data_IF_937267329802
#
_entry.id   IF_937267329802
#
_cell.length_a   1.000
_cell.length_b   1.000
_cell.length_c   1.000
_cell.angle_alpha   90.00
_cell.angle_beta   90.00
_cell.angle_gamma   90.00
#
_symmetry.space_group_name_H-M   'P 1'
#
loop_
_entity.id
_entity.type
_entity.pdbx_description
1 polymer ?
#
# COMPACT_ATOMS: atom_id res chain seq x y z
N UNK A 1 -25.38 -6.81 -43.80
CA UNK A 1 -25.90 -6.05 -44.14
C UNK A 1 -25.99 -6.99 -45.88
N UNK A 2 -24.74 -7.46 -46.48
CA UNK A 2 -25.31 -7.64 -47.66
C UNK A 2 -26.18 -9.44 -47.90
N UNK A 3 -26.27 -10.12 -47.20
CA UNK A 3 -27.42 -11.17 -46.81
C UNK A 3 -28.50 -10.89 -46.72
N UNK A 4 -28.67 -9.17 -45.95
CA UNK A 4 -30.57 -8.85 -45.61
C UNK A 4 -30.40 -8.03 -46.90
N UNK A 5 -29.92 -7.18 -47.91
CA UNK A 5 -30.65 -7.29 -49.29
C UNK A 5 -30.69 -7.81 -49.79
N UNK A 6 -30.25 -9.13 -50.12
CA UNK A 6 -30.39 -10.04 -50.77
C UNK A 6 -31.52 -11.10 -50.67
N UNK A 7 -32.10 -10.81 -49.20
CA UNK A 7 -33.13 -11.74 -48.69
C UNK A 7 -34.51 -10.62 -48.16
N UNK A 8 -34.55 -9.51 -48.98
CA UNK A 8 -35.71 -8.46 -48.55
C UNK A 8 -35.76 -8.13 -47.64
N UNK A 9 -35.06 -8.15 -46.46
CA UNK A 9 -34.86 -7.91 -45.00
C UNK A 9 -34.61 -6.35 -44.86
N UNK A 10 -35.71 -5.83 -43.81
CA UNK A 10 -35.81 -4.62 -43.31
C UNK A 10 -34.48 -3.90 -43.05
N UNK A 11 -33.76 -3.29 -43.97
CA UNK A 11 -32.18 -2.65 -43.65
C UNK A 11 -32.65 -1.91 -42.22
N UNK A 12 -33.48 -1.33 -42.12
CA UNK A 12 -33.28 0.03 -40.78
C UNK A 12 -33.53 -0.59 -39.86
N UNK A 13 -34.59 -2.05 -39.96
CA UNK A 13 -34.28 -2.57 -38.16
C UNK A 13 -33.17 -3.65 -38.58
N UNK A 14 -32.54 -4.15 -39.00
CA UNK A 14 -31.17 -4.49 -38.73
C UNK A 14 -30.31 -3.53 -38.38
N UNK A 15 -30.54 -2.58 -39.14
CA UNK A 15 -29.47 -0.83 -38.26
C UNK A 15 -29.67 -0.69 -36.58
N UNK A 16 -30.77 -0.75 -36.96
CA UNK A 16 -31.41 -0.35 -35.50
C UNK A 16 -31.07 -1.61 -34.54
N UNK A 17 -31.34 -2.77 -34.53
CA UNK A 17 -30.55 -4.19 -33.88
C UNK A 17 -29.41 -4.25 -33.92
N UNK A 18 -28.05 -3.64 -34.72
CA UNK A 18 -26.89 -3.96 -34.67
C UNK A 18 -25.92 -2.48 -33.77
N UNK A 19 -26.99 -1.41 -34.14
CA UNK A 19 -26.82 -0.24 -33.52
C UNK A 19 -27.23 -0.25 -31.75
N UNK A 20 -28.09 -0.59 -31.28
CA UNK A 20 -28.31 -1.19 -30.17
C UNK A 20 -27.36 -2.05 -29.40
N UNK A 21 -27.07 -3.18 -30.80
CA UNK A 21 -26.25 -4.25 -29.90
C UNK A 21 -24.89 -3.34 -29.57
N UNK A 22 -24.46 -2.98 -30.70
CA UNK A 22 -22.70 -1.96 -30.35
C UNK A 22 -22.65 -0.81 -29.38
N UNK A 23 -24.00 -0.39 -29.15
CA UNK A 23 -23.99 0.49 -27.78
C UNK A 23 -24.19 0.08 -26.21
N UNK A 24 -24.86 -1.47 -26.07
CA UNK A 24 -24.82 -2.27 -25.30
C UNK A 24 -23.03 -2.46 -25.05
N UNK A 25 -22.37 -3.45 -26.54
CA UNK A 25 -20.98 -3.36 -26.03
C UNK A 25 -20.15 -2.28 -25.68
N UNK A 26 -20.35 -1.09 -26.16
CA UNK A 26 -19.19 -0.15 -25.59
C UNK A 26 -19.45 0.54 -24.36
N UNK A 27 -21.04 -0.20 -23.59
CA UNK A 27 -21.64 0.46 -22.26
C UNK A 27 -20.70 -0.58 -21.27
N UNK A 28 -20.97 -1.88 -21.96
CA UNK A 28 -20.16 -2.64 -21.45
C UNK A 28 -18.44 -2.29 -21.20
N UNK A 29 -17.90 -2.31 -21.81
CA UNK A 29 -15.99 -1.63 -21.75
C UNK A 29 -16.48 -0.61 -20.99
N UNK A 30 -17.08 0.08 -21.51
CA UNK A 30 -16.96 1.36 -20.30
C UNK A 30 -17.27 1.48 -18.91
N UNK A 31 -18.45 0.08 -18.74
CA UNK A 31 -17.84 -0.19 -16.91
C UNK A 31 -17.12 -0.84 -16.67
N UNK A 32 -16.62 -2.13 -17.21
CA UNK A 32 -15.44 -2.38 -17.44
C UNK A 32 -13.84 -1.72 -17.18
N UNK A 33 -13.74 -0.81 -17.74
CA UNK A 33 -12.62 0.15 -17.48
C UNK A 33 -12.77 1.35 -16.01
N UNK A 34 -14.53 1.64 -15.80
CA UNK A 34 -14.48 2.26 -14.88
C UNK A 34 -14.24 1.61 -13.60
N UNK A 35 -15.11 -0.05 -12.88
CA UNK A 35 -14.54 -0.92 -12.55
C UNK A 35 -13.09 -1.02 -12.08
N UNK A 36 -12.73 -1.02 -13.07
CA UNK A 36 -11.28 -1.22 -12.67
C UNK A 36 -10.47 -0.35 -12.44
N UNK A 37 -10.72 1.13 -13.16
CA UNK A 37 -9.91 1.99 -12.56
C UNK A 37 -10.51 2.71 -10.80
N UNK A 38 -11.67 2.02 -10.53
CA UNK A 38 -11.89 2.29 -9.10
C UNK A 38 -11.37 1.40 -8.29
N UNK A 39 -10.68 -0.15 -8.80
CA UNK A 39 -10.46 -0.97 -8.08
C UNK A 39 -8.94 -0.49 -7.87
N UNK A 40 -8.21 0.04 -8.99
CA UNK A 40 -6.89 0.58 -9.33
C UNK A 40 -6.80 1.17 -7.57
N UNK A 41 -7.54 2.19 -8.13
CA UNK A 41 -7.27 3.74 -7.07
C UNK A 41 -7.31 2.97 -5.52
N UNK A 42 -8.63 2.12 -5.20
CA UNK A 42 -8.45 1.43 -4.31
C UNK A 42 -6.96 1.02 -3.18
N UNK A 43 -6.38 0.21 -4.44
CA UNK A 43 -5.38 -0.65 -4.10
C UNK A 43 -4.14 0.04 -3.60
N UNK A 44 -4.06 1.58 -4.51
CA UNK A 44 -2.98 2.39 -3.39
C UNK A 44 -3.45 3.14 -2.63
N UNK A 45 -4.50 3.59 -2.42
CA UNK A 45 -4.90 3.77 -1.01
C UNK A 45 -4.78 2.80 0.04
N UNK A 46 -5.30 1.30 0.15
CA UNK A 46 -5.06 0.47 0.94
C UNK A 46 -3.64 -0.07 1.14
N UNK A 47 -2.66 0.45 -0.09
CA UNK A 47 -1.20 0.12 0.63
C UNK A 47 -0.55 1.09 1.21
N UNK A 48 -1.22 2.70 0.79
CA UNK A 48 -0.52 3.87 1.15
C UNK A 48 -0.55 3.54 2.89
N UNK A 49 -2.13 3.05 3.05
CA UNK A 49 -2.45 3.18 4.53
C UNK A 49 -2.16 2.09 5.60
N UNK A 50 -1.59 0.83 4.59
CA UNK A 50 -1.24 -0.51 5.02
C UNK A 50 0.48 0.22 5.66
N UNK A 51 0.92 0.42 4.20
CA UNK A 51 2.68 0.73 4.99
C UNK A 51 2.69 2.17 5.77
N UNK A 52 2.05 2.99 5.62
CA UNK A 52 1.94 3.68 7.17
C UNK A 52 1.63 3.76 8.52
N UNK A 53 0.96 2.67 8.45
CA UNK A 53 0.53 1.96 9.62
C UNK A 53 1.57 0.46 10.13
N UNK A 54 2.14 0.18 9.34
CA UNK A 54 3.58 -0.76 9.29
C UNK A 54 4.00 -0.26 10.04
N UNK A 55 5.05 1.51 9.57
CA UNK A 55 5.62 1.56 9.77
C UNK A 55 5.47 2.73 11.09
N UNK A 56 4.54 3.01 11.59
CA UNK A 56 3.93 3.98 12.93
C UNK A 56 4.40 2.73 13.37
N UNK A 57 3.50 1.33 14.12
CA UNK A 57 3.73 0.26 15.02
C UNK A 57 5.24 -0.09 14.98
N UNK A 58 6.00 0.09 14.20
CA UNK A 58 7.46 -0.30 14.16
C UNK A 58 7.99 0.68 15.12
N UNK A 59 8.14 2.04 14.72
CA UNK A 59 8.46 2.84 15.25
C UNK A 59 7.96 2.80 16.86
N UNK A 60 6.98 2.58 17.39
CA UNK A 60 6.37 2.53 18.56
C UNK A 60 6.81 1.77 18.99
N UNK A 61 6.97 0.42 18.78
CA UNK A 61 7.89 -0.59 18.78
C UNK A 61 9.46 -0.56 19.62
N UNK A 62 10.00 0.20 18.53
CA UNK A 62 11.72 0.85 18.57
C UNK A 62 11.54 1.24 20.20
N UNK A 63 10.68 2.53 20.32
CA UNK A 63 10.55 3.44 21.14
C UNK A 63 10.42 2.63 22.73
N UNK A 64 9.23 1.99 22.66
CA UNK A 64 8.96 1.06 23.63
C UNK A 64 10.40 0.25 24.34
N UNK A 65 11.17 -0.65 23.45
CA UNK A 65 12.38 -1.33 23.76
C UNK A 65 13.07 -0.18 24.34
N UNK A 66 12.94 0.76 23.68
CA UNK A 66 14.49 1.55 23.98
C UNK A 66 13.96 2.21 25.87
N UNK A 67 12.85 2.24 25.83
CA UNK A 67 12.52 2.66 27.03
C UNK A 67 12.88 0.98 27.92
N UNK A 68 12.44 0.19 27.90
CA UNK A 68 12.36 -0.81 28.62
C UNK A 68 14.23 -1.31 28.98
N UNK A 69 14.76 -1.01 27.88
CA UNK A 69 16.27 -1.49 27.53
C UNK A 69 16.76 0.21 28.92
N UNK A 70 16.55 1.16 29.08
CA UNK A 70 16.88 1.92 29.72
C UNK A 70 16.66 2.11 31.00
N UNK A 71 15.63 0.94 31.32
CA UNK A 71 14.70 0.81 33.01
C UNK A 71 15.39 -0.18 33.42
N UNK A 72 15.92 -1.15 32.90
CA UNK A 72 16.59 -2.33 33.03
C UNK A 72 18.18 -2.33 33.11
N UNK A 73 18.70 -0.80 33.01
CA UNK A 73 19.89 -0.45 32.92
C UNK A 73 20.49 0.26 33.98
N UNK A 74 19.09 0.77 34.87
CA UNK A 74 19.15 1.69 36.23
C UNK A 74 19.11 0.65 37.02
N UNK A 75 18.10 -0.81 37.18
CA UNK A 75 18.74 -1.33 38.39
C UNK A 75 18.27 -2.67 37.84
N UNK A 76 19.15 -3.73 38.88
CA UNK A 76 19.16 -4.97 38.59
C UNK A 76 17.97 -5.61 39.40
N UNK A 77 17.32 -5.35 39.88
CA UNK A 77 16.04 -5.77 40.78
C UNK A 77 14.55 -5.45 39.70
N UNK A 78 14.81 -4.60 38.98
CA UNK A 78 13.70 -4.12 37.89
C UNK A 78 13.73 -5.18 36.54
N UNK A 79 14.99 -5.56 36.21
CA UNK A 79 15.37 -6.47 35.49
C UNK A 79 15.05 -7.94 35.49
N UNK A 80 14.74 -8.36 37.11
CA UNK A 80 14.34 -9.48 37.84
C UNK A 80 12.31 -9.43 37.73
N UNK A 81 12.08 -8.20 37.78
CA UNK A 81 10.45 -8.42 37.64
C UNK A 81 10.06 -8.04 36.08
N UNK A 82 10.17 -7.64 35.16
CA UNK A 82 10.38 -7.36 33.94
C UNK A 82 11.23 -8.41 32.97
N UNK A 83 10.97 -9.52 33.12
CA UNK A 83 11.87 -10.25 32.24
C UNK A 83 11.23 -10.18 30.20
N UNK A 84 11.32 -9.26 30.10
CA UNK A 84 11.11 -8.74 28.85
C UNK A 84 12.30 -8.84 27.71
N UNK A 85 12.47 -9.87 27.45
CA UNK A 85 13.76 -10.05 26.16
C UNK A 85 13.74 -8.82 25.77
N UNK A 86 15.14 -8.69 24.99
CA UNK A 86 14.71 -7.40 24.04
C UNK A 86 14.83 -8.03 22.93
N UNK A 87 13.45 -7.84 22.00
CA UNK A 87 13.10 -7.86 21.10
C UNK A 87 14.05 -7.98 19.85
N UNK A 88 14.26 -8.86 18.44
CA UNK A 88 15.56 -8.65 17.62
C UNK A 88 15.04 -7.45 16.66
N UNK A 89 14.64 -5.96 17.34
CA UNK A 89 14.35 -5.25 16.52
C UNK A 89 14.69 -4.62 14.81
N UNK A 90 16.24 -5.06 15.18
CA UNK A 90 17.19 -4.70 14.23
C UNK A 90 17.05 -5.62 12.94
N UNK A 91 16.05 -6.75 12.98
CA UNK A 91 15.97 -7.70 12.41
C UNK A 91 14.14 -7.07 11.76
N UNK A 92 13.29 -6.84 12.21
CA UNK A 92 11.98 -6.51 11.91
C UNK A 92 12.31 -4.96 11.30
N UNK A 93 13.34 -4.26 11.69
CA UNK A 93 13.75 -2.89 10.96
C UNK A 93 14.39 -3.50 9.07
N UNK A 94 14.97 -4.48 9.21
CA UNK A 94 15.67 -4.72 8.18
C UNK A 94 14.70 -5.32 7.05
N UNK A 95 13.64 -6.29 7.96
CA UNK A 95 12.57 -6.86 7.40
C UNK A 95 11.61 -6.20 6.95
N UNK A 96 11.05 -5.29 7.73
CA UNK A 96 9.67 -4.15 6.70
C UNK A 96 10.10 -3.58 5.86
N UNK A 97 10.92 -3.10 5.17
CA UNK A 97 10.97 -2.56 3.38
C UNK A 97 10.59 -3.76 2.50
N UNK A 98 11.70 -4.97 3.11
CA UNK A 98 11.55 -6.03 1.97
C UNK A 98 9.77 -6.55 1.89
N UNK A 99 9.30 -6.34 2.95
CA UNK A 99 8.05 -6.93 3.09
C UNK A 99 6.98 -6.54 2.36
N UNK A 100 7.41 -4.70 2.56
CA UNK A 100 6.72 -3.69 1.63
C UNK A 100 6.75 -3.99 -0.14
N UNK A 101 8.07 -4.85 -0.34
CA UNK A 101 8.06 -4.27 -1.80
C UNK A 101 7.45 -5.32 -2.03
N UNK A 102 7.75 -6.72 -1.26
CA UNK A 102 7.10 -7.77 -2.41
C UNK A 102 5.94 -7.61 -2.09
N UNK A 103 4.44 -7.38 -1.05
CA UNK A 103 3.43 -6.72 -0.99
C UNK A 103 2.89 -5.61 -2.37
N UNK A 104 3.97 -4.86 -2.59
CA UNK A 104 4.00 -3.37 -3.98
C UNK A 104 4.17 -4.52 -4.88
N UNK A 105 4.59 -5.37 -5.14
CA UNK A 105 4.71 -6.60 -6.41
C UNK A 105 3.61 -7.23 -6.72
N UNK A 106 3.16 -8.23 -5.43
CA UNK A 106 1.62 -8.55 -5.61
C UNK A 106 0.52 -7.56 -5.76
N UNK A 107 0.64 -6.21 -5.11
CA UNK A 107 -0.19 -5.49 -5.17
C UNK A 107 -0.76 -4.54 -7.17
N UNK A 108 0.78 -4.89 -7.39
CA UNK A 108 0.70 -4.23 -9.04
C UNK A 108 0.39 -5.26 -9.75
N UNK A 109 0.90 -6.56 -9.85
CA UNK A 109 0.59 -7.87 -10.10
C UNK A 109 -1.26 -7.77 -10.23
N UNK A 110 -2.04 -7.65 -9.14
CA UNK A 110 -3.32 -7.60 -8.69
C UNK A 110 -4.06 -6.40 -9.67
N UNK A 111 -3.64 -5.39 -9.70
CA UNK A 111 -3.93 -3.99 -10.61
C UNK A 111 -3.76 -4.63 -11.86
N UNK A 112 -3.06 -4.96 -12.25
CA UNK A 112 -2.33 -5.45 -13.68
C UNK A 112 -3.85 -6.47 -14.02
N UNK A 113 -4.06 -7.46 -13.53
CA UNK A 113 -5.27 -8.63 -13.56
C UNK A 113 -6.17 -7.80 -13.59
N UNK A 114 -6.72 -6.93 -13.12
CA UNK A 114 -7.85 -6.53 -13.10
C UNK A 114 -8.02 -5.28 -14.34
N UNK A 115 -7.28 -4.33 -14.89
CA UNK A 115 -7.00 -3.88 -15.65
C UNK A 115 -7.18 -4.77 -17.22
N UNK A 116 -6.35 -5.73 -17.12
CA UNK A 116 -6.45 -6.53 -18.37
C UNK A 116 -5.24 -5.94 -19.54
N UNK A 117 -4.98 -6.17 -20.84
CA UNK A 117 -4.15 -5.91 -21.63
C UNK A 117 -2.58 -6.81 -21.51
N UNK A 118 -1.77 -5.36 -22.39
CA UNK A 118 -0.50 -5.94 -22.54
C UNK A 118 0.48 -6.20 -21.18
N UNK A 119 1.13 -7.67 -20.82
CA UNK A 119 1.76 -7.47 -19.89
C UNK A 119 3.01 -6.37 -19.29
N UNK A 120 3.64 -5.24 -19.99
CA UNK A 120 4.38 -4.32 -19.85
C UNK A 120 3.99 -3.23 -18.84
N UNK A 121 2.81 -3.22 -18.94
CA UNK A 121 2.01 -1.98 -18.70
C UNK A 121 1.73 -2.17 -16.63
N UNK A 122 2.38 -3.48 -16.49
CA UNK A 122 2.78 -3.86 -14.82
C UNK A 122 4.07 -3.20 -14.21
N UNK A 123 4.80 -2.69 -14.94
CA UNK A 123 5.86 -1.76 -14.07
C UNK A 123 5.45 -0.26 -13.93
N UNK A 124 4.69 0.14 -14.15
CA UNK A 124 3.89 1.58 -14.17
C UNK A 124 2.82 1.64 -12.59
N UNK A 125 2.30 0.57 -12.10
CA UNK A 125 1.70 0.56 -10.96
C UNK A 125 2.45 0.34 -9.71
N UNK A 126 3.82 -0.64 -10.48
CA UNK A 126 4.70 -0.98 -9.21
C UNK A 126 5.21 0.34 -9.03
N UNK A 127 5.92 0.52 -9.91
CA UNK A 127 7.03 1.87 -9.68
C UNK A 127 6.21 2.92 -8.42
N UNK A 128 4.91 3.37 -9.14
CA UNK A 128 4.11 4.11 -8.17
C UNK A 128 3.85 3.57 -6.70
N UNK A 129 3.66 2.18 -6.57
CA UNK A 129 3.46 1.66 -5.30
C UNK A 129 4.78 1.88 -4.41
N UNK A 130 5.90 1.75 -5.43
CA UNK A 130 7.00 1.35 -4.87
C UNK A 130 7.46 2.94 -3.77
N UNK A 131 7.78 3.53 -4.97
CA UNK A 131 7.51 5.23 -4.38
C UNK A 131 6.29 5.74 -3.23
N UNK A 132 5.56 6.01 -3.58
CA UNK A 132 4.25 6.05 -2.76
C UNK A 132 4.97 5.41 -1.18
N UNK A 133 5.30 4.08 -1.00
CA UNK A 133 5.43 3.76 0.12
C UNK A 133 6.93 4.32 0.67
N UNK A 134 7.81 4.28 -0.27
CA UNK A 134 8.99 5.16 0.27
C UNK A 134 8.65 6.15 0.65
N UNK A 135 8.22 7.32 0.28
CA UNK A 135 7.62 8.61 1.14
C UNK A 135 6.84 8.55 1.90
N UNK A 136 5.93 6.96 2.03
CA UNK A 136 5.33 6.74 3.56
C UNK A 136 6.04 6.74 4.91
N UNK A 137 6.84 5.52 4.30
CA UNK A 137 7.79 5.01 5.41
C UNK A 137 8.60 6.48 5.84
N UNK A 138 9.51 6.81 5.16
CA UNK A 138 10.23 8.13 5.30
C UNK A 138 8.97 9.43 6.36
N UNK A 139 8.30 9.79 5.82
CA UNK A 139 7.35 10.68 6.10
C UNK A 139 6.52 10.33 7.63
N UNK A 140 6.19 9.16 8.20
CA UNK A 140 6.16 8.65 9.11
C UNK A 140 7.16 8.04 10.49
N UNK A 141 8.27 7.97 10.07
CA UNK A 141 9.54 7.69 10.60
C UNK A 141 9.66 8.91 11.10
N UNK A 142 9.64 10.35 10.76
CA UNK A 142 10.08 11.64 10.92
C UNK A 142 8.67 12.36 12.11
N UNK A 143 7.50 11.55 11.35
CA UNK A 143 6.44 12.01 12.02
C UNK A 143 6.67 11.68 13.62
N UNK A 144 6.34 10.27 13.83
CA UNK A 144 6.50 9.64 15.20
C UNK A 144 8.09 10.06 15.85
N UNK A 145 9.04 10.57 15.30
CA UNK A 145 10.26 11.03 16.22
C UNK A 145 9.79 12.24 16.65
N UNK A 146 9.07 12.89 15.67
CA UNK A 146 8.57 14.26 16.23
C UNK A 146 7.43 14.39 17.60
N UNK A 147 6.84 13.31 17.27
CA UNK A 147 5.86 13.45 18.61
C UNK A 147 6.02 12.60 19.34
N UNK A 148 7.11 11.33 19.62
CA UNK A 148 7.66 10.80 20.44
C UNK A 148 8.69 11.94 21.77
N UNK A 149 9.36 12.34 20.70
CA UNK A 149 10.57 13.33 21.35
C UNK A 149 9.30 14.67 21.68
N UNK A 150 8.66 15.09 21.54
CA UNK A 150 7.62 16.16 22.28
C UNK A 150 7.10 15.77 23.66
N UNK A 151 6.17 14.20 23.52
CA UNK A 151 5.88 13.88 24.06
C UNK A 151 6.81 13.54 25.63
N UNK A 152 8.19 12.70 25.01
CA UNK A 152 8.71 12.15 26.15
C UNK A 152 9.53 13.14 26.85
N UNK A 153 9.85 14.30 26.35
CA UNK A 153 10.61 15.76 27.21
C UNK A 153 11.95 15.62 28.02
N UNK A 154 12.55 14.19 27.62
CA UNK A 154 13.78 13.26 28.91
C UNK A 154 14.86 13.78 27.54
N UNK A 155 14.83 14.25 26.62
CA UNK A 155 15.51 14.50 25.19
C UNK A 155 16.99 15.58 26.10
N UNK A 156 16.94 15.93 26.87
CA UNK A 156 17.35 16.97 27.83
C UNK A 156 18.23 16.05 29.17
N UNK A 157 17.83 14.45 29.37
CA UNK A 157 18.82 13.91 30.10
C UNK A 157 19.76 12.94 28.93
N UNK A 158 19.99 13.32 27.67
CA UNK A 158 20.51 12.51 26.91
C UNK A 158 21.73 13.30 26.25
N UNK A 159 21.82 14.69 26.99
CA UNK A 159 23.25 15.13 26.58
C UNK A 159 23.63 15.67 27.50
N UNK A 160 23.66 14.62 29.20
CA UNK A 160 24.70 14.96 29.76
C UNK A 160 25.76 14.05 29.29
N UNK A 161 26.70 14.30 28.71
CA UNK A 161 27.75 14.34 28.83
C UNK A 161 29.03 12.85 28.72
N UNK A 162 30.13 12.26 28.58
CA UNK A 162 30.94 13.33 27.16
C UNK A 162 30.85 12.48 25.90
#
# INVERSE_FOLDING_TARGET
MYDSINTGADLARVGTVLSETTFKLLDIRKQRIQVSKAFESTIYVIHTLFSAILSFVLSLLTIFNNIVLKLQSISSEIASVMPFKPMAIEIALNMTPIFVIIISILNALVIKIAQGGMYETVLVPLAILLAISGIVMWGVSLFSTTIFSSITGLSSLMQITP
#
